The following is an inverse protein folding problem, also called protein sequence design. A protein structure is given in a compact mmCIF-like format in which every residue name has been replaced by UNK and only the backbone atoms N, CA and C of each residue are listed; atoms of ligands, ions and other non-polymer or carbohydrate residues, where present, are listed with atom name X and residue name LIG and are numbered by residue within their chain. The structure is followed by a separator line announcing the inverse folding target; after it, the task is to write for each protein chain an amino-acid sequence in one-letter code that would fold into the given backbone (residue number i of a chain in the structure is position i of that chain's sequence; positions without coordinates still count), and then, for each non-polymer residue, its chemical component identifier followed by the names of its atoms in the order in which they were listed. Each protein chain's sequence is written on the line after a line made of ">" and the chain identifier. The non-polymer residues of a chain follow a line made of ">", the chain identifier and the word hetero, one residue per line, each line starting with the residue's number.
data_IF_347740843258
#
_entry.id   IF_347740843258
#
_cell.length_a   1.000
_cell.length_b   1.000
_cell.length_c   1.000
_cell.angle_alpha   90.00
_cell.angle_beta   90.00
_cell.angle_gamma   90.00
#
_symmetry.space_group_name_H-M   'P 1'
#
loop_
_entity.id
_entity.type
_entity.pdbx_description
1 polymer ?
#
# COMPACT_ATOMS: atom_id res chain seq x y z
N UNK A 1 -4.27 -29.50 7.12
CA UNK A 1 -4.69 -27.84 7.91
C UNK A 1 -5.73 -27.71 7.84
N UNK A 2 -6.14 -27.57 9.37
CA UNK A 2 -7.31 -26.84 9.64
C UNK A 2 -8.16 -25.79 8.69
N UNK A 3 -9.24 -25.89 7.72
CA UNK A 3 -9.59 -24.89 7.57
C UNK A 3 -10.19 -23.58 8.09
N UNK A 4 -9.30 -23.15 8.17
CA UNK A 4 -9.78 -21.56 9.00
C UNK A 4 -10.41 -20.63 8.19
N UNK A 5 -10.86 -20.72 6.85
CA UNK A 5 -11.59 -20.01 6.15
C UNK A 5 -12.56 -20.59 5.78
N UNK A 6 -14.25 -19.72 6.00
CA UNK A 6 -15.38 -20.39 5.91
C UNK A 6 -15.56 -19.75 4.53
N UNK A 7 -16.24 -20.70 3.67
CA UNK A 7 -16.62 -20.85 2.23
C UNK A 7 -17.60 -19.95 1.89
N UNK A 8 -19.12 -19.91 2.84
CA UNK A 8 -20.10 -19.63 2.79
C UNK A 8 -19.52 -17.31 2.92
N UNK A 9 -18.81 -17.78 4.28
CA UNK A 9 -18.21 -16.21 3.85
C UNK A 9 -16.95 -15.58 2.79
N UNK A 10 -16.35 -16.27 2.37
CA UNK A 10 -15.42 -16.35 0.91
C UNK A 10 -16.40 -16.04 -0.54
N UNK A 11 -17.78 -16.80 -0.49
CA UNK A 11 -18.38 -16.55 -1.78
C UNK A 11 -19.32 -15.06 -1.32
N UNK A 12 -19.70 -14.84 -0.19
CA UNK A 12 -20.38 -13.32 0.21
C UNK A 12 -19.51 -11.64 -0.17
N UNK A 13 -18.06 -12.31 0.78
CA UNK A 13 -17.06 -11.33 0.47
C UNK A 13 -16.45 -10.82 -1.02
N UNK A 14 -16.08 -12.24 -1.89
CA UNK A 14 -15.85 -12.10 -3.56
C UNK A 14 -16.95 -11.26 -4.33
N UNK A 15 -18.38 -12.14 -4.05
CA UNK A 15 -19.58 -11.61 -4.75
C UNK A 15 -19.37 -9.74 -4.36
N UNK A 16 -19.23 -9.35 -3.12
CA UNK A 16 -19.44 -8.00 -2.38
C UNK A 16 -17.99 -7.00 -3.05
N UNK A 17 -16.77 -8.09 -3.11
CA UNK A 17 -15.82 -7.22 -3.72
C UNK A 17 -15.99 -7.23 -5.39
N UNK A 18 -16.57 -8.21 -6.04
CA UNK A 18 -16.47 -7.67 -7.70
C UNK A 18 -17.91 -6.82 -7.48
N UNK A 19 -18.92 -7.08 -6.91
CA UNK A 19 -19.90 -5.80 -7.10
C UNK A 19 -19.56 -4.32 -6.85
N UNK A 20 -18.98 -4.40 -5.72
CA UNK A 20 -18.07 -2.72 -5.74
C UNK A 20 -16.68 -2.48 -6.64
N UNK A 21 -16.26 -3.48 -7.39
CA UNK A 21 -15.35 -3.41 -8.20
C UNK A 21 -15.79 -2.98 -9.49
N UNK A 22 -17.27 -3.58 -10.20
CA UNK A 22 -18.03 -3.32 -11.09
C UNK A 22 -18.77 -2.01 -11.13
N UNK A 23 -18.55 -1.73 -10.26
CA UNK A 23 -19.41 -0.66 -10.11
C UNK A 23 -18.69 0.74 -10.03
N UNK A 24 -17.82 0.45 -9.40
CA UNK A 24 -16.32 1.64 -9.79
C UNK A 24 -15.78 1.85 -10.70
N UNK A 25 -15.19 0.63 -11.10
CA UNK A 25 -14.77 0.72 -12.83
C UNK A 25 -15.25 1.43 -13.94
N UNK A 26 -16.54 1.48 -14.04
CA UNK A 26 -17.10 2.69 -15.26
C UNK A 26 -16.78 3.77 -14.48
N UNK A 27 -17.37 4.03 -13.78
CA UNK A 27 -16.84 5.86 -13.29
C UNK A 27 -15.51 5.98 -13.13
N UNK A 28 -14.69 5.67 -12.49
CA UNK A 28 -13.33 5.70 -12.55
C UNK A 28 -12.57 6.02 -14.23
N UNK A 29 -13.18 5.36 -15.02
CA UNK A 29 -12.98 5.04 -16.73
C UNK A 29 -13.11 6.77 -17.04
N UNK A 30 -14.71 6.72 -16.79
CA UNK A 30 -15.16 8.00 -17.01
C UNK A 30 -14.83 9.14 -16.88
N UNK A 31 -14.42 9.34 -15.39
CA UNK A 31 -13.44 10.33 -14.75
C UNK A 31 -12.41 10.89 -15.43
N UNK A 32 -11.41 9.82 -15.53
CA UNK A 32 -10.34 9.96 -16.24
C UNK A 32 -10.62 10.42 -17.98
N UNK A 33 -11.24 9.81 -18.44
CA UNK A 33 -11.87 9.89 -20.08
C UNK A 33 -12.12 11.89 -20.06
N UNK A 34 -13.16 12.40 -19.07
CA UNK A 34 -13.25 13.05 -19.15
C UNK A 34 -12.36 14.44 -18.02
N UNK A 35 -11.46 13.78 -18.06
CA UNK A 35 -10.57 15.25 -16.95
C UNK A 35 -10.72 14.88 -15.55
N UNK A 36 -11.87 14.50 -15.05
CA UNK A 36 -12.03 15.35 -14.16
C UNK A 36 -11.53 15.19 -12.62
N UNK A 37 -9.88 15.35 -12.38
CA UNK A 37 -9.26 14.93 -11.61
C UNK A 37 -9.43 15.07 -10.65
N UNK A 38 -10.38 15.90 -10.01
CA UNK A 38 -10.46 15.70 -8.15
C UNK A 38 -11.09 14.01 -8.16
N UNK A 39 -12.22 13.87 -8.85
CA UNK A 39 -12.91 12.74 -9.30
C UNK A 39 -12.23 11.44 -9.09
N UNK A 40 -11.41 11.66 -10.29
CA UNK A 40 -10.31 10.10 -10.76
C UNK A 40 -9.21 9.68 -9.13
N UNK A 41 -9.42 10.93 -8.24
CA UNK A 41 -7.87 10.78 -7.49
C UNK A 41 -8.35 10.21 -5.97
N UNK A 42 -10.02 10.78 -5.83
CA UNK A 42 -10.20 10.67 -4.31
C UNK A 42 -11.60 8.99 -4.96
N UNK A 43 -12.07 9.21 -6.00
CA UNK A 43 -12.58 7.45 -6.18
C UNK A 43 -12.05 6.38 -5.79
N UNK A 44 -10.60 6.26 -6.39
CA UNK A 44 -10.06 5.18 -5.97
C UNK A 44 -9.53 4.82 -4.31
N UNK A 45 -9.58 5.85 -3.60
CA UNK A 45 -9.07 5.57 -2.25
C UNK A 45 -11.05 5.25 -1.56
N UNK A 46 -12.16 6.09 -1.72
CA UNK A 46 -13.39 5.73 -2.01
C UNK A 46 -13.78 3.99 -1.98
N UNK A 47 -13.29 3.50 -3.01
CA UNK A 47 -13.27 2.14 -3.68
C UNK A 47 -12.52 1.06 -2.49
N UNK A 48 -10.85 2.02 -2.26
CA UNK A 48 -10.54 0.54 -1.37
C UNK A 48 -10.96 1.02 0.03
N UNK A 49 -11.84 1.77 0.82
CA UNK A 49 -12.22 1.60 1.75
C UNK A 49 -13.47 1.05 1.34
N UNK A 50 -14.36 0.77 0.66
CA UNK A 50 -15.06 -0.12 0.40
C UNK A 50 -14.58 -1.42 0.47
N UNK A 51 -14.01 -1.83 -0.61
CA UNK A 51 -12.95 -3.06 -0.37
C UNK A 51 -12.91 -3.65 0.83
N UNK A 52 -11.97 -2.87 1.60
CA UNK A 52 -11.30 -3.31 3.15
C UNK A 52 -12.88 -3.31 4.02
N UNK A 53 -13.66 -2.83 3.94
CA UNK A 53 -14.94 -3.47 4.73
C UNK A 53 -15.37 -4.50 3.89
N UNK A 54 -15.57 -4.55 3.07
CA UNK A 54 -16.17 -5.73 2.33
C UNK A 54 -15.65 -7.20 2.82
N UNK A 55 -14.24 -7.11 2.76
CA UNK A 55 -13.18 -7.87 3.08
C UNK A 55 -12.61 -8.24 4.73
N UNK A 56 -13.57 -7.43 5.24
CA UNK A 56 -13.57 -7.44 6.56
C UNK A 56 -11.98 -6.70 7.32
N UNK A 57 -11.67 -6.02 6.59
CA UNK A 57 -10.33 -5.52 7.00
C UNK A 57 -10.62 -4.20 7.86
N UNK A 58 -10.00 -4.83 9.06
CA UNK A 58 -10.01 -2.86 10.05
C UNK A 58 -8.70 -2.01 10.59
N UNK A 59 -8.58 -1.44 9.97
CA UNK A 59 -7.46 -0.13 9.51
C UNK A 59 -7.10 0.06 11.20
N UNK A 60 -6.45 0.11 12.35
CA UNK A 60 -6.06 1.15 12.96
C UNK A 60 -4.79 1.85 12.91
N UNK A 61 -4.96 2.95 12.66
CA UNK A 61 -4.05 4.15 12.13
C UNK A 61 -3.34 5.06 13.37
N UNK A 62 -2.18 4.94 13.38
CA UNK A 62 -1.20 5.40 14.63
C UNK A 62 -0.29 6.91 13.34
N UNK A 63 -0.33 7.57 14.19
CA UNK A 63 0.56 8.79 13.59
C UNK A 63 -0.35 9.60 12.74
N UNK A 64 0.39 10.87 11.94
CA UNK A 64 -0.25 11.31 11.15
C UNK A 64 0.38 11.47 9.51
N UNK A 65 -0.30 11.06 8.75
CA UNK A 65 -0.57 11.42 7.67
C UNK A 65 0.03 12.73 7.07
N UNK A 66 0.98 12.81 6.24
CA UNK A 66 1.67 14.27 5.61
C UNK A 66 0.91 15.27 5.22
N UNK A 67 0.57 16.38 5.64
CA UNK A 67 0.39 17.57 4.85
C UNK A 67 0.71 18.13 3.93
N UNK A 68 2.44 17.71 3.90
CA UNK A 68 2.79 18.12 2.11
C UNK A 68 2.22 17.45 0.96
N UNK A 69 1.89 18.29 0.12
CA UNK A 69 1.95 17.93 -1.45
C UNK A 69 3.08 18.21 -2.65
N UNK A 70 3.50 17.09 -3.49
CA UNK A 70 3.28 15.79 -3.02
C UNK A 70 4.21 15.21 -2.10
N UNK A 71 3.85 14.04 -1.56
CA UNK A 71 4.69 13.37 -0.50
C UNK A 71 4.86 11.73 -1.20
N UNK A 72 6.15 11.66 -1.13
CA UNK A 72 6.36 9.78 -1.40
C UNK A 72 6.29 9.16 0.14
N UNK A 73 4.86 8.38 0.26
CA UNK A 73 4.96 7.23 1.14
C UNK A 73 6.13 6.14 1.15
N UNK A 74 6.28 5.72 2.01
CA UNK A 74 7.82 4.47 1.45
C UNK A 74 7.00 3.70 2.48
N UNK A 75 6.48 2.30 2.07
CA UNK A 75 6.06 1.13 3.10
C UNK A 75 6.77 -0.40 3.06
N UNK A 76 6.47 -0.96 3.67
CA UNK A 76 6.87 -2.56 3.74
C UNK A 76 5.48 -2.76 2.54
N UNK A 77 6.04 -4.20 2.35
CA UNK A 77 5.47 -5.03 1.52
C UNK A 77 5.27 -6.51 2.16
N UNK A 78 4.07 -7.20 2.34
CA UNK A 78 3.50 -8.46 2.99
C UNK A 78 2.67 -9.11 1.93
N UNK A 79 1.65 -8.08 1.10
CA UNK A 79 0.81 -9.01 0.07
C UNK A 79 0.17 -7.61 -1.19
N UNK A 80 -1.02 -8.35 -1.43
CA UNK A 80 -1.58 -7.20 -2.59
C UNK A 80 -3.01 -6.14 -1.96
N UNK A 81 -3.18 -7.15 -0.57
CA UNK A 81 -3.66 -6.42 0.79
C UNK A 81 -3.49 -5.04 1.16
N UNK A 82 -2.02 -4.73 0.84
CA UNK A 82 -1.28 -3.56 1.59
C UNK A 82 -1.92 -2.16 0.60
N UNK A 83 -2.29 -2.72 -0.16
CA UNK A 83 -2.31 -1.62 -1.60
C UNK A 83 -4.19 -1.09 -1.70
N UNK A 84 -4.89 -2.44 -1.03
CA UNK A 84 -5.93 -1.87 -0.62
C UNK A 84 -6.19 -1.14 1.25
N UNK A 85 -5.34 -1.61 1.85
CA UNK A 85 -5.67 -0.77 3.38
C UNK A 85 -4.81 0.76 2.72
N UNK A 86 -3.37 0.57 2.32
CA UNK A 86 -2.88 2.19 1.71
C UNK A 86 -3.94 2.86 0.76
N UNK A 87 -4.30 1.93 -0.24
CA UNK A 87 -5.21 2.93 -1.04
C UNK A 87 -6.53 3.91 0.04
N UNK A 88 -6.93 2.38 0.75
CA UNK A 88 -8.11 3.44 1.58
C UNK A 88 -7.56 4.55 2.29
N UNK A 89 -6.23 5.31 2.52
CA UNK A 89 -5.65 6.28 3.50
C UNK A 89 -5.39 7.16 2.72
N UNK A 90 -4.58 6.99 1.92
CA UNK A 90 -3.57 8.14 1.01
C UNK A 90 -4.43 8.20 -0.04
N UNK A 91 -4.30 9.35 -0.83
CA UNK A 91 -4.94 9.64 -2.01
C UNK A 91 -3.69 9.80 -2.46
N UNK A 92 -2.89 9.06 -3.14
CA UNK A 92 -1.81 8.83 -3.93
C UNK A 92 -2.00 7.85 -5.46
N UNK A 93 -0.88 7.49 -6.16
CA UNK A 93 -0.69 6.58 -6.84
C UNK A 93 0.42 5.82 -6.24
N UNK A 94 0.17 4.57 -6.81
CA UNK A 94 1.15 3.16 -6.33
C UNK A 94 2.33 3.10 -7.65
N UNK A 95 3.61 2.95 -7.40
CA UNK A 95 4.85 2.65 -8.03
C UNK A 95 4.71 0.53 -8.21
N UNK A 96 4.43 0.58 -9.26
CA UNK A 96 4.74 -0.72 -9.45
C UNK A 96 5.54 -1.60 -10.92
N UNK A 97 5.89 -2.41 -10.27
CA UNK A 97 6.22 -3.24 -12.33
C UNK A 97 5.97 -3.07 -13.14
N UNK A 98 6.68 -3.18 -14.36
CA UNK A 98 6.04 -2.57 -15.51
C UNK A 98 5.37 -4.37 -16.21
N UNK A 99 5.76 -5.36 -15.37
CA UNK A 99 4.81 -6.78 -16.05
C UNK A 99 3.42 -6.89 -14.93
N UNK A 100 3.38 -6.37 -13.33
CA UNK A 100 2.11 -6.11 -13.18
C UNK A 100 0.81 -5.22 -14.34
N UNK A 101 1.61 -4.55 -15.24
CA UNK A 101 0.78 -4.29 -15.96
C UNK A 101 0.04 -5.13 -17.73
N UNK A 102 0.40 -6.29 -17.01
CA UNK A 102 0.23 -7.05 -18.38
C UNK A 102 -1.10 -8.25 -17.16
N UNK A 103 -0.85 -7.95 -16.19
CA UNK A 103 -1.43 -9.05 -15.50
C UNK A 103 -3.03 -9.19 -15.91
N UNK A 104 -3.84 -10.21 -16.41
CA UNK A 104 -5.39 -10.26 -16.34
C UNK A 104 -6.24 -9.31 -15.34
N UNK A 105 -7.31 -8.60 -15.52
CA UNK A 105 -7.66 -7.86 -14.21
C UNK A 105 -6.82 -6.80 -14.01
N UNK A 106 -5.93 -6.94 -13.02
CA UNK A 106 -5.35 -6.67 -12.26
C UNK A 106 -4.08 -5.52 -12.68
N UNK A 107 -4.24 -5.57 -14.17
CA UNK A 107 -3.29 -4.53 -14.99
C UNK A 107 -4.02 -3.53 -14.82
N UNK A 108 -5.48 -3.60 -15.29
CA UNK A 108 -6.32 -2.81 -15.69
C UNK A 108 -6.93 -1.94 -14.65
N UNK A 109 -7.48 -2.72 -13.61
CA UNK A 109 -7.42 -2.23 -12.11
C UNK A 109 -6.02 -1.14 -11.47
N UNK A 110 -5.06 -1.54 -11.79
CA UNK A 110 -3.61 -0.79 -11.45
C UNK A 110 -3.71 0.52 -12.73
N UNK A 111 -3.81 0.30 -13.73
CA UNK A 111 -3.99 1.17 -15.13
C UNK A 111 -5.07 2.40 -14.50
N UNK A 112 -6.38 2.19 -14.17
CA UNK A 112 -7.14 3.37 -13.58
C UNK A 112 -7.34 3.82 -12.20
N UNK A 113 -6.35 2.92 -11.28
CA UNK A 113 -5.73 3.64 -10.28
C UNK A 113 -4.30 4.90 -10.34
N UNK A 114 -4.23 4.74 -11.67
CA UNK A 114 -2.97 5.84 -12.36
C UNK A 114 -1.98 4.97 -11.82
N UNK A 115 -1.66 3.70 -11.33
CA UNK A 115 -0.38 3.48 -10.76
C UNK A 115 0.94 3.69 -11.77
N UNK A 116 1.91 3.88 -11.42
CA UNK A 116 3.10 4.37 -12.44
C UNK A 116 4.20 2.65 -12.26
N UNK A 117 4.03 2.47 -13.46
CA UNK A 117 4.42 1.04 -13.76
C UNK A 117 6.41 1.39 -14.22
N UNK A 118 7.41 0.68 -13.64
CA UNK A 118 8.58 1.13 -13.66
C UNK A 118 9.72 0.00 -14.04
N UNK A 119 10.42 -0.18 -15.23
CA UNK A 119 10.87 -1.56 -15.48
C UNK A 119 11.93 -1.35 -14.53
N UNK A 120 12.83 -2.43 -14.30
CA UNK A 120 13.49 -3.08 -12.96
C UNK A 120 15.16 -3.09 -13.81
N UNK A 121 15.10 -3.93 -15.15
CA UNK A 121 15.65 -4.80 -15.76
C UNK A 121 16.95 -4.02 -16.43
N UNK A 122 16.62 -2.51 -17.31
CA UNK A 122 17.39 -2.34 -17.78
C UNK A 122 17.70 -0.88 -17.17
N UNK A 123 19.39 -0.88 -17.45
CA UNK A 123 20.21 0.48 -16.77
C UNK A 123 19.90 2.27 -17.60
N UNK A 124 19.35 1.58 -18.65
CA UNK A 124 19.12 2.47 -19.98
C UNK A 124 17.78 3.02 -19.85
N UNK A 125 17.00 2.66 -18.61
CA UNK A 125 15.40 2.91 -18.46
C UNK A 125 15.63 3.74 -17.25
N UNK A 126 16.53 3.96 -16.17
CA UNK A 126 16.39 4.79 -15.34
C UNK A 126 15.79 6.25 -15.09
N UNK A 127 16.28 6.94 -16.36
CA UNK A 127 16.06 8.39 -17.08
C UNK A 127 14.75 8.24 -17.05
N UNK A 128 13.88 7.27 -17.82
CA UNK A 128 12.91 8.02 -18.28
C UNK A 128 12.08 7.54 -16.82
N UNK A 129 11.91 6.40 -16.22
CA UNK A 129 11.22 6.33 -15.13
C UNK A 129 11.20 6.99 -14.00
N UNK A 130 12.49 7.77 -13.89
CA UNK A 130 12.62 9.24 -12.85
C UNK A 130 11.96 10.55 -13.69
N UNK A 131 11.95 10.42 -15.10
CA UNK A 131 11.51 11.47 -15.62
C UNK A 131 9.79 11.54 -15.31
N UNK A 132 8.96 10.12 -15.66
CA UNK A 132 7.81 9.27 -15.18
C UNK A 132 7.32 9.74 -14.07
N UNK A 133 8.34 9.49 -12.67
CA UNK A 133 8.22 9.51 -11.10
C UNK A 133 8.06 11.00 -10.99
N UNK A 134 8.91 11.69 -11.75
CA UNK A 134 9.12 13.32 -11.76
C UNK A 134 7.36 14.39 -11.98
N UNK A 135 6.94 13.43 -13.03
CA UNK A 135 6.12 14.17 -13.75
C UNK A 135 5.25 14.17 -12.79
N UNK A 136 4.72 12.94 -12.58
CA UNK A 136 3.48 12.96 -11.70
C UNK A 136 3.79 13.88 -9.99
N UNK A 137 5.02 14.09 -9.81
CA UNK A 137 4.92 14.26 -8.45
C UNK A 137 5.26 15.52 -8.70
N UNK A 138 5.23 16.32 -9.46
CA UNK A 138 5.01 17.67 -10.29
C UNK A 138 3.55 18.11 -10.49
N UNK A 139 2.58 17.40 -11.05
CA UNK A 139 1.78 16.81 -11.19
C UNK A 139 0.90 17.12 -9.97
N UNK A 140 1.23 17.25 -8.51
CA UNK A 140 0.65 17.16 -7.43
C UNK A 140 0.25 15.99 -6.85
N UNK A 141 0.68 14.55 -7.43
CA UNK A 141 0.51 13.37 -7.17
C UNK A 141 1.33 13.00 -6.05
N UNK A 142 0.78 12.44 -5.05
CA UNK A 142 1.53 11.73 -3.90
C UNK A 142 1.85 10.33 -4.35
N UNK A 143 2.91 9.60 -4.32
CA UNK A 143 3.16 7.99 -4.45
C UNK A 143 3.69 7.50 -3.50
N UNK A 144 2.77 6.41 -3.65
CA UNK A 144 3.23 5.27 -3.07
C UNK A 144 3.69 4.25 -2.97
N UNK A 145 5.38 3.80 -2.47
CA UNK A 145 6.45 3.05 -2.90
C UNK A 145 6.62 1.57 -1.89
N UNK A 146 6.83 0.47 -1.96
CA UNK A 146 7.91 -0.57 -1.87
C UNK A 146 8.91 -0.86 -1.94
N UNK A 147 9.51 -0.58 -1.06
CA UNK A 147 11.34 -0.47 -1.95
C UNK A 147 11.86 -1.97 -1.26
N UNK A 148 11.04 -2.26 -0.83
CA UNK A 148 11.78 -4.28 -0.90
C UNK A 148 11.40 -4.77 -2.07
N UNK A 149 10.73 -4.14 -3.20
CA UNK A 149 10.85 -4.85 -4.50
C UNK A 149 10.22 -5.71 -4.79
N UNK A 150 9.28 -6.93 -3.33
CA UNK A 150 8.78 -7.93 -4.00
C UNK A 150 7.88 -8.26 -2.69
N UNK A 151 6.84 -8.66 -2.50
CA UNK A 151 6.40 -8.99 -1.08
C UNK A 151 6.87 -10.06 -0.40
N UNK A 152 6.39 -10.25 1.15
CA UNK A 152 7.20 -11.18 2.23
C UNK A 152 6.33 -11.83 2.77
N UNK A 153 6.64 -12.62 3.65
CA UNK A 153 6.10 -13.69 4.56
C UNK A 153 5.15 -12.56 5.79
N UNK A 154 5.46 -11.39 5.91
CA UNK A 154 4.87 -9.89 6.85
C UNK A 154 5.68 -10.67 8.29
N UNK A 155 6.64 -11.40 8.79
CA UNK A 155 7.29 -12.01 9.76
C UNK A 155 8.97 -10.46 9.94
N UNK A 156 9.11 -10.36 8.90
CA UNK A 156 10.64 -9.35 8.92
C UNK A 156 10.57 -8.58 7.61
N UNK A 157 11.04 -7.51 7.51
CA UNK A 157 11.33 -6.72 6.42
C UNK A 157 12.54 -7.03 5.92
N UNK A 158 12.88 -7.22 4.15
CA UNK A 158 13.45 -6.96 3.43
C UNK A 158 14.29 -5.60 3.31
N UNK A 159 15.44 -5.83 2.99
CA UNK A 159 16.69 -4.86 2.43
C UNK A 159 15.75 -4.06 1.49
N UNK A 160 15.58 -2.41 1.78
CA UNK A 160 15.44 -1.43 1.18
C UNK A 160 16.25 -1.08 0.10
N UNK A 161 15.66 -1.08 -1.29
CA UNK A 161 16.62 -0.59 -2.66
C UNK A 161 16.35 0.74 -2.81
N UNK A 162 17.62 0.92 -2.80
CA UNK A 162 18.07 2.35 -2.14
C UNK A 162 18.19 3.19 -3.44
N UNK A 163 18.53 2.39 -4.86
CA UNK A 163 17.70 2.74 -6.04
C UNK A 163 16.10 3.89 -6.10
N UNK A 164 15.23 2.48 -5.94
CA UNK A 164 13.90 2.69 -5.92
C UNK A 164 13.82 4.42 -5.08
N UNK A 165 14.42 4.36 -4.08
CA UNK A 165 14.41 6.45 -3.61
C UNK A 165 14.81 7.57 -4.77
N UNK A 166 15.08 6.71 -5.82
CA UNK A 166 15.63 7.97 -6.91
C UNK A 166 14.46 9.33 -6.78
N UNK A 167 12.94 8.93 -6.36
CA UNK A 167 12.33 9.72 -6.99
C UNK A 167 11.75 10.92 -6.11
N UNK A 168 13.15 10.17 -4.78
CA UNK A 168 13.34 11.26 -3.25
C UNK A 168 14.04 12.77 -3.53
N UNK A 169 15.01 12.87 -4.47
CA UNK A 169 15.87 13.54 -5.11
C UNK A 169 15.21 14.58 -6.01
N UNK A 170 13.92 14.66 -6.28
CA UNK A 170 13.22 15.60 -6.78
C UNK A 170 12.92 16.90 -6.51
N UNK A 171 13.06 17.82 -6.50
CA UNK A 171 12.56 19.05 -5.89
C UNK A 171 11.16 19.64 -6.65
N UNK A 172 10.14 19.85 -5.64
CA UNK A 172 9.14 20.37 -6.36
C UNK A 172 9.29 22.15 -5.48
N UNK A 173 8.87 22.92 -6.89
CA UNK A 173 9.03 24.16 -6.66
C UNK A 173 10.39 24.68 -5.54
N UNK A 174 11.28 23.89 -6.08
CA UNK A 174 12.46 24.68 -5.29
C UNK A 174 12.74 23.69 -3.74
N UNK A 175 11.41 23.34 -3.22
CA UNK A 175 11.71 22.42 -2.21
C UNK A 175 12.05 21.14 -2.24
N UNK A 176 12.67 20.25 -1.46
CA UNK A 176 12.88 19.10 -1.26
C UNK A 176 11.42 17.98 -0.91
N UNK A 177 11.36 16.85 -1.76
CA UNK A 177 9.68 16.62 -1.67
C UNK A 177 10.00 15.69 -0.05
N UNK A 178 9.23 15.76 0.22
CA UNK A 178 8.51 14.99 1.66
C UNK A 178 8.88 13.25 1.18
N UNK A 179 9.21 12.55 2.31
CA UNK A 179 9.07 11.08 2.52
C UNK A 179 8.89 10.84 3.40
N UNK A 180 7.60 10.02 3.34
CA UNK A 180 7.10 9.50 4.63
C UNK A 180 7.19 7.73 5.16
N UNK A 181 7.86 7.72 5.74
CA UNK A 181 7.91 6.12 6.31
C UNK A 181 6.76 5.73 6.93
N UNK A 182 6.29 4.53 6.41
CA UNK A 182 4.36 3.81 6.69
C UNK A 182 4.73 2.42 6.76
N UNK A 183 4.26 1.88 8.30
CA UNK A 183 4.57 0.13 8.41
C UNK A 183 3.10 0.26 8.86
N UNK A 184 2.81 -1.27 8.11
CA UNK A 184 2.01 -2.09 7.22
C UNK A 184 1.61 -3.13 8.33
N UNK A 185 1.15 -3.75 9.25
CA UNK A 185 1.67 -4.83 9.87
C UNK A 185 -0.28 -5.48 10.43
N UNK A 186 -0.36 -6.79 10.07
CA UNK A 186 -1.33 -7.86 10.17
C UNK A 186 -0.99 -8.31 12.03
N UNK A 187 -2.04 -7.95 12.63
CA UNK A 187 -1.47 -7.70 14.25
C UNK A 187 -3.05 -8.71 15.05
N UNK A 188 -4.65 -8.50 14.36
CA UNK A 188 -5.03 -9.50 14.65
C UNK A 188 -6.10 -10.26 14.12
N UNK A 189 -6.48 -11.45 14.24
CA UNK A 189 -7.76 -12.40 13.77
C UNK A 189 -8.95 -12.44 14.57
N UNK A 190 -10.04 -12.07 14.58
CA UNK A 190 -11.04 -11.80 15.35
C UNK A 190 -10.55 -11.13 16.76
N UNK A 191 -9.67 -10.53 16.96
CA UNK A 191 -9.43 -10.16 18.02
C UNK A 191 -8.52 -10.62 19.24
N UNK A 192 -8.64 -11.98 18.26
CA UNK A 192 -6.58 -12.74 18.71
C UNK A 192 -5.97 -11.92 17.95
N UNK A 193 -4.19 -12.40 18.86
CA UNK A 193 -3.10 -12.05 18.19
C UNK A 193 -2.75 -12.71 17.58
N UNK A 194 -1.94 -12.33 15.56
CA UNK A 194 -1.67 -13.35 14.77
C UNK A 194 -0.33 -13.04 15.18
N UNK A 195 0.23 -14.94 15.43
CA UNK A 195 1.15 -14.90 15.72
C UNK A 195 2.45 -15.35 14.65
N UNK A 196 3.25 -16.10 14.45
CA UNK A 196 4.63 -15.61 13.38
C UNK A 196 4.20 -16.66 12.31
N UNK A 197 3.79 -17.92 12.56
CA UNK A 197 2.73 -18.95 12.01
C UNK A 197 1.60 -18.59 11.03
N UNK A 198 0.71 -17.75 11.50
CA UNK A 198 -0.09 -17.24 10.96
C UNK A 198 -0.51 -15.80 10.39
N UNK A 199 0.89 -15.51 10.18
CA UNK A 199 0.92 -13.84 9.13
C UNK A 199 1.06 -14.31 7.76
N UNK A 200 1.60 -15.56 7.60
CA UNK A 200 1.47 -16.37 5.89
C UNK A 200 0.14 -16.19 5.15
N UNK A 201 -0.55 -16.45 6.15
CA UNK A 201 -2.41 -16.32 5.67
C UNK A 201 -2.80 -15.11 4.94
N UNK A 202 -1.95 -14.09 5.83
CA UNK A 202 -2.74 -12.54 5.37
C UNK A 202 -1.25 -12.30 4.31
N UNK A 203 -0.16 -12.61 4.17
CA UNK A 203 0.59 -12.66 3.14
C UNK A 203 0.73 -13.07 1.87
N UNK A 204 0.86 -12.13 0.88
CA UNK A 204 0.91 -12.77 -0.30
C UNK A 204 2.78 -13.25 -1.25
N UNK A 205 2.99 -13.75 -1.48
CA UNK A 205 4.74 -13.97 -2.01
C UNK A 205 4.87 -15.23 -2.12
N UNK A 206 6.32 -14.85 -2.96
CA UNK A 206 6.94 -16.26 -4.09
C UNK A 206 5.94 -16.44 -4.87
N UNK A 207 5.52 -18.60 -5.20
CA UNK A 207 4.63 -18.82 -6.02
C UNK A 207 3.72 -18.99 -5.90
N UNK A 208 2.90 -18.20 -4.62
CA UNK A 208 1.59 -18.21 -3.92
C UNK A 208 0.23 -18.15 -5.46
N UNK A 209 -0.53 -19.01 -5.36
CA UNK A 209 -1.76 -18.47 -6.85
C UNK A 209 -2.65 -18.03 -6.01
N UNK A 210 -3.08 -16.41 -6.59
CA UNK A 210 -3.79 -15.25 -5.97
C UNK A 210 -5.13 -15.59 -5.93
N UNK A 211 -5.68 -16.52 -6.87
CA UNK A 211 -7.00 -16.78 -6.29
C UNK A 211 -7.28 -17.39 -5.53
N UNK A 212 -6.14 -18.50 -5.55
CA UNK A 212 -6.60 -19.39 -3.69
C UNK A 212 -6.20 -18.75 -2.36
N UNK A 213 -5.33 -17.85 -2.63
CA UNK A 213 -4.90 -16.70 -1.60
C UNK A 213 -5.61 -15.82 -1.37
N UNK A 214 -6.62 -14.99 -2.02
CA UNK A 214 -7.73 -14.48 -2.01
C UNK A 214 -9.24 -14.89 -1.90
N UNK A 215 -9.34 -16.66 -2.17
CA UNK A 215 -10.54 -17.28 -1.70
C UNK A 215 -10.34 -17.42 -0.36
N UNK A 216 -9.20 -17.61 0.57
CA UNK A 216 -9.15 -18.10 1.35
C UNK A 216 -8.94 -16.63 2.76
N UNK A 217 -8.12 -15.55 2.31
CA UNK A 217 -8.74 -14.30 3.37
C UNK A 217 -9.51 -13.77 3.21
N UNK A 218 -10.64 -14.09 2.35
CA UNK A 218 -12.02 -13.65 1.73
C UNK A 218 -13.07 -14.64 2.86
N UNK A 219 -12.47 -15.86 3.17
CA UNK A 219 -13.19 -16.88 4.19
C UNK A 219 -12.68 -16.22 5.53
N UNK A 220 -11.79 -15.82 5.92
CA UNK A 220 -11.26 -15.50 6.96
C UNK A 220 -12.56 -14.40 8.15
N UNK A 221 -12.05 -14.39 9.25
CA UNK A 221 -12.97 -13.33 10.35
C UNK A 221 -12.52 -12.18 9.57
N UNK A 222 -12.61 -11.36 10.98
CA UNK A 222 -12.59 -9.74 11.02
C UNK A 222 -10.73 -9.62 11.29
N UNK A 223 -10.42 -8.68 10.19
CA UNK A 223 -8.83 -8.98 10.40
C UNK A 223 -8.76 -7.20 10.90
N UNK A 224 -7.67 -7.52 12.07
CA UNK A 224 -7.26 -5.97 12.50
C UNK A 224 -5.74 -5.64 11.47
N UNK A 225 -5.66 -4.65 11.48
CA UNK A 225 -4.57 -3.87 10.47
C UNK A 225 -3.97 -3.17 11.22
N UNK A 226 -2.92 -2.32 11.76
CA UNK A 226 -2.08 -1.66 11.88
C UNK A 226 -1.43 -0.68 10.84
N UNK A 227 -1.50 0.69 10.54
CA UNK A 227 -0.63 1.13 10.16
C UNK A 227 0.25 2.71 10.53
N UNK A 228 0.89 2.67 10.64
CA UNK A 228 1.65 3.55 11.63
C UNK A 228 2.67 4.52 10.29
N UNK A 229 1.95 5.99 10.71
CA UNK A 229 2.61 7.14 9.33
C UNK A 229 3.72 7.41 10.88
N UNK A 230 4.80 7.59 10.26
CA UNK A 230 5.68 7.72 10.95
C UNK A 230 6.37 9.52 10.63
N UNK A 231 7.11 10.08 11.23
CA UNK A 231 7.69 11.51 10.94
C UNK A 231 7.98 11.67 9.47
N UNK A 232 7.73 12.95 8.45
CA UNK A 232 8.11 13.20 7.20
C UNK A 232 9.49 12.90 7.43
N UNK A 233 10.59 12.87 6.87
CA UNK A 233 11.66 13.74 6.06
C UNK A 233 12.32 13.82 4.83
N UNK A 234 13.35 14.30 4.08
CA UNK A 234 13.94 14.61 3.15
C UNK A 234 15.25 14.14 2.86
N UNK A 235 15.53 14.06 1.36
CA UNK A 235 16.98 13.53 1.20
C UNK A 235 17.80 14.67 1.97
N UNK A 236 17.25 15.70 1.84
CA UNK A 236 18.35 16.84 2.12
C UNK A 236 18.53 16.76 4.00
N UNK A 237 17.76 16.18 4.68
CA UNK A 237 17.86 16.30 5.81
C UNK A 237 18.76 14.82 6.45
N UNK A 238 18.81 13.98 5.29
CA UNK A 238 19.84 13.04 5.69
C UNK A 238 21.14 12.66 4.84
N UNK A 239 21.29 14.04 3.98
CA UNK A 239 22.43 14.25 3.37
C UNK A 239 22.44 13.18 2.10
N UNK A 240 21.78 12.01 2.24
CA UNK A 240 22.26 11.40 0.93
C UNK A 240 20.71 10.54 0.54
N UNK A 241 20.84 9.64 -1.07
CA UNK A 241 19.49 8.59 -0.97
C UNK A 241 19.66 7.55 0.34
N UNK A 242 20.51 6.59 -0.02
CA UNK A 242 21.00 5.65 0.53
C UNK A 242 20.97 5.60 1.98
N UNK A 243 21.46 7.11 2.75
CA UNK A 243 21.02 7.08 4.34
C UNK A 243 19.47 7.16 4.09
N UNK A 244 18.80 8.26 3.78
CA UNK A 244 17.33 8.02 4.02
C UNK A 244 16.66 6.47 3.40
N UNK A 245 17.16 5.70 2.62
CA UNK A 245 16.61 4.09 2.21
C UNK A 245 16.65 3.97 3.63
N UNK A 246 17.83 3.62 4.51
CA UNK A 246 18.17 3.19 5.76
C UNK A 246 17.12 3.89 6.96
N UNK A 247 17.25 4.95 7.07
CA UNK A 247 16.45 5.67 7.84
C UNK A 247 15.09 5.24 7.97
N UNK A 248 14.26 5.12 6.96
CA UNK A 248 13.65 4.64 6.49
C UNK A 248 13.01 3.09 6.63
N UNK A 249 14.16 2.38 6.35
CA UNK A 249 13.75 0.90 6.48
C UNK A 249 14.11 0.58 8.17
N UNK A 250 14.66 0.94 8.94
CA UNK A 250 14.99 0.77 10.48
C UNK A 250 14.18 1.51 11.05
N UNK A 251 13.42 3.02 10.83
CA UNK A 251 11.55 3.01 11.18
C UNK A 251 10.92 1.77 11.33
N UNK A 252 10.50 1.77 9.68
CA UNK A 252 10.09 0.83 9.21
C UNK A 252 9.82 -0.91 10.18
N UNK A 253 10.91 -1.21 10.11
CA UNK A 253 11.53 -2.51 10.71
C UNK A 253 11.59 -2.96 12.33
N UNK A 254 11.62 -1.40 13.08
CA UNK A 254 11.27 -1.54 14.18
C UNK A 254 9.68 -1.11 14.58
N UNK A 255 8.96 -0.94 14.25
CA UNK A 255 7.91 -0.40 14.25
C UNK A 255 6.91 -2.07 13.95
N UNK A 256 7.27 -2.11 12.67
CA UNK A 256 7.29 -3.78 12.28
C UNK A 256 7.22 -5.02 13.74
N UNK A 257 8.74 -4.78 13.90
CA UNK A 257 8.78 -5.60 15.48
C UNK A 257 7.87 -5.60 16.52
N UNK A 258 7.73 -4.25 16.89
CA UNK A 258 7.11 -3.44 17.95
C UNK A 258 5.51 -4.11 17.63
N UNK A 259 4.43 -4.15 16.47
CA UNK A 259 3.64 -4.26 16.32
C UNK A 259 3.01 -6.41 15.88
N UNK A 260 4.21 -6.91 15.24
CA UNK A 260 4.72 -8.31 15.54
C UNK A 260 4.53 -8.99 16.55
N UNK A 261 5.22 -8.21 18.09
CA UNK A 261 5.41 -8.57 19.40
C UNK A 261 4.10 -8.29 20.19
N UNK A 262 3.07 -7.58 19.33
CA UNK A 262 2.32 -6.64 20.51
C UNK A 262 3.02 -5.97 21.73
N UNK A 263 3.79 -5.38 21.34
CA UNK A 263 4.75 -4.35 22.63
C UNK A 263 4.40 -3.31 21.91
N UNK A 264 3.66 -2.16 22.73
CA UNK A 264 4.18 -0.76 22.41
C UNK A 264 2.99 -0.41 21.26
N UNK A 265 1.94 -0.76 21.32
CA UNK A 265 0.71 -0.34 20.34
C UNK A 265 -0.14 0.77 21.31
N UNK A 266 0.28 2.04 21.24
CA UNK A 266 -0.46 2.89 21.86
C UNK A 266 -1.84 3.13 21.34
N UNK A 267 -2.64 3.63 21.57
CA UNK A 267 -4.35 3.97 21.48
C UNK A 267 -3.99 4.33 19.89
N UNK A 268 -4.81 3.85 19.52
CA UNK A 268 -4.86 4.49 17.78
C UNK A 268 -5.76 5.57 17.62
N UNK A 269 -4.72 6.95 17.14
CA UNK A 269 -5.13 8.14 16.84
C UNK A 269 -6.84 8.24 16.43
N UNK A 270 -6.86 7.41 15.46
CA UNK A 270 -8.41 7.41 14.95
C UNK A 270 -8.72 6.00 14.91
N UNK A 271 -9.83 6.01 15.78
CA UNK A 271 -10.86 4.66 15.17
C UNK A 271 -11.12 4.41 13.81
N UNK A 272 -10.88 3.01 13.24
CA UNK A 272 -11.15 3.19 12.42
C UNK A 272 -12.34 3.03 11.89
N UNK A 273 -13.63 3.58 12.51
CA UNK A 273 -15.24 3.96 12.25
C UNK A 273 -14.79 5.60 11.65
N UNK A 274 -14.35 6.24 11.68
CA UNK A 274 -14.05 7.27 11.33
C UNK A 274 -12.99 7.82 10.13
N UNK A 275 -12.21 6.70 10.07
CA UNK A 275 -11.94 6.58 8.56
C UNK A 275 -12.63 6.00 7.65
N UNK A 276 -14.31 5.21 8.06
CA UNK A 276 -15.10 4.81 7.39
C UNK A 276 -16.35 5.73 7.44
N UNK A 277 -16.51 6.72 7.93
CA UNK A 277 -17.08 7.89 7.23
C UNK A 277 -16.74 8.62 6.24
#
# INVERSE_FOLDING_TARGET
>A
MTKLATTGLSLIRLLGYLTVTAAALPLQALSLACGWRGVSRQLPRLYHRLVCRVLGLRVAVYGRVSTARPTLFVSNHASYIDIEVLGALITGSFVAKSEVKSWPVFGLLAQLQRTVFVERRMRSSTAQQRDSLAGRLQDGDSLILFPEGTSNDGNRLRPFKSALFSAAEIRIDGHALAVQPVTVAYVRLNGTPIGRHMRPYFAWYGDMALADHLWNLAGLGVTEIMVEFHEPVTVEALGSRKRLAEHCENVIADALARANSGRGIEAPVVDAAAVAA
#
